data_IF_809993828070
#
_entry.id   IF_809993828070
#
_cell.length_a   1.000
_cell.length_b   1.000
_cell.length_c   1.000
_cell.angle_alpha   90.00
_cell.angle_beta   90.00
_cell.angle_gamma   90.00
#
_symmetry.space_group_name_H-M   'P 1'
#
loop_
_entity.id
_entity.type
_entity.pdbx_description
1 polymer ?
#
# COMPACT_ATOMS: atom_id res chain seq x y z
N UNK A 1 1.89 -35.45 -43.98
CA UNK A 1 2.21 -34.28 -43.09
C UNK A 1 1.92 -33.35 -42.81
N UNK A 2 1.05 -32.87 -41.67
CA UNK A 2 0.45 -31.97 -41.32
C UNK A 2 1.17 -30.52 -41.84
N UNK A 3 0.57 -29.85 -42.89
CA UNK A 3 1.36 -28.64 -43.55
C UNK A 3 1.30 -27.27 -42.14
N UNK A 4 1.75 -27.23 -41.23
CA UNK A 4 1.92 -26.33 -39.53
C UNK A 4 3.14 -25.59 -40.34
N UNK A 5 2.38 -24.04 -40.71
CA UNK A 5 3.18 -23.23 -40.97
C UNK A 5 3.70 -22.89 -39.65
N UNK A 6 4.95 -23.19 -39.28
CA UNK A 6 5.33 -22.31 -37.40
C UNK A 6 5.58 -20.86 -37.80
N UNK A 7 5.32 -20.27 -36.68
CA UNK A 7 5.60 -18.70 -36.75
C UNK A 7 6.41 -18.17 -35.63
N UNK A 8 6.92 -17.63 -36.09
CA UNK A 8 8.06 -16.58 -35.11
C UNK A 8 6.93 -15.98 -33.53
N UNK A 9 7.74 -15.62 -32.40
CA UNK A 9 6.94 -14.88 -31.23
C UNK A 9 6.42 -13.93 -31.45
N UNK A 10 7.21 -12.89 -32.77
CA UNK A 10 6.76 -11.40 -33.10
C UNK A 10 5.56 -11.59 -33.87
N UNK A 11 5.19 -12.43 -34.39
CA UNK A 11 4.25 -12.41 -35.59
C UNK A 11 2.77 -13.38 -34.40
N UNK A 12 3.50 -14.02 -33.62
CA UNK A 12 2.20 -14.99 -32.76
C UNK A 12 1.82 -13.63 -31.82
N UNK A 13 2.64 -12.90 -31.78
CA UNK A 13 1.89 -11.39 -30.91
C UNK A 13 1.43 -10.55 -31.76
N UNK A 14 1.24 -10.04 -32.64
CA UNK A 14 0.09 -9.66 -33.27
C UNK A 14 -0.84 -9.90 -34.40
N UNK A 15 -1.98 -8.98 -34.36
CA UNK A 15 -3.12 -9.07 -35.52
C UNK A 15 -3.89 -9.88 -35.04
N UNK A 16 -4.34 -10.73 -35.75
CA UNK A 16 -4.88 -11.59 -35.20
C UNK A 16 -4.79 -13.06 -34.80
N UNK A 17 -3.73 -13.04 -34.73
CA UNK A 17 -2.77 -14.43 -34.15
C UNK A 17 -2.31 -13.88 -32.58
N UNK A 18 -2.33 -12.47 -32.12
CA UNK A 18 -2.28 -12.30 -30.68
C UNK A 18 -3.22 -13.15 -29.85
N UNK A 19 -2.72 -13.92 -29.05
CA UNK A 19 -3.08 -14.35 -27.79
C UNK A 19 -4.35 -13.60 -27.17
N UNK A 20 -3.83 -12.58 -27.40
CA UNK A 20 -4.98 -11.15 -27.06
C UNK A 20 -5.88 -10.91 -27.71
N UNK A 21 -6.20 -11.75 -29.05
CA UNK A 21 -7.26 -11.35 -29.90
C UNK A 21 -8.51 -11.62 -29.81
N UNK A 22 -9.52 -11.56 -28.92
CA UNK A 22 -10.98 -11.81 -28.90
C UNK A 22 -11.70 -11.25 -29.58
N UNK A 23 -12.53 -12.23 -30.53
CA UNK A 23 -13.31 -12.07 -31.40
C UNK A 23 -13.31 -10.58 -32.53
N UNK A 24 -11.87 -10.25 -32.64
CA UNK A 24 -12.16 -9.05 -33.50
C UNK A 24 -11.62 -7.66 -32.62
N UNK A 25 -11.98 -7.60 -31.35
CA UNK A 25 -12.39 -6.64 -30.86
C UNK A 25 -11.10 -5.23 -30.40
N UNK A 26 -9.43 -6.10 -30.93
CA UNK A 26 -8.45 -5.72 -30.41
C UNK A 26 -8.35 -5.12 -31.86
N UNK A 27 -8.95 -4.99 -32.70
CA UNK A 27 -8.54 -4.24 -34.69
C UNK A 27 -9.30 -2.86 -34.43
N UNK A 28 -10.45 -2.74 -33.80
CA UNK A 28 -10.77 -1.27 -33.41
C UNK A 28 -10.18 -0.47 -32.94
N UNK A 29 -9.79 0.70 -33.60
CA UNK A 29 -9.91 2.32 -32.76
C UNK A 29 -11.05 2.27 -32.23
N UNK A 30 -10.81 3.01 -31.08
CA UNK A 30 -11.67 3.42 -30.11
C UNK A 30 -10.99 5.23 -30.15
N UNK A 31 -12.19 6.01 -29.89
CA UNK A 31 -12.40 7.40 -30.24
C UNK A 31 -13.32 7.99 -29.01
N UNK A 32 -12.79 9.04 -28.19
CA UNK A 32 -13.21 9.54 -27.06
C UNK A 32 -14.41 10.43 -28.04
N UNK A 33 -15.75 10.16 -27.02
CA UNK A 33 -16.81 10.71 -27.53
C UNK A 33 -16.88 12.30 -27.92
N UNK A 34 -16.48 12.82 -26.47
CA UNK A 34 -16.55 14.50 -26.73
C UNK A 34 -15.24 15.25 -27.57
N UNK A 35 -13.83 14.54 -27.61
CA UNK A 35 -12.72 15.21 -28.35
C UNK A 35 -12.38 14.63 -29.88
N UNK A 36 -13.02 13.09 -30.03
CA UNK A 36 -12.54 12.22 -31.44
C UNK A 36 -11.35 11.73 -30.81
N UNK A 37 -10.51 12.33 -29.69
CA UNK A 37 -9.01 11.69 -29.59
C UNK A 37 -9.24 10.16 -29.17
N UNK A 38 -8.06 9.84 -30.40
CA UNK A 38 -8.20 7.79 -29.97
C UNK A 38 -7.61 7.45 -28.15
N UNK A 39 -8.61 6.62 -28.07
CA UNK A 39 -8.69 6.35 -26.49
C UNK A 39 -8.07 4.58 -26.35
N UNK A 40 -7.65 4.31 -25.39
CA UNK A 40 -7.94 2.59 -25.08
C UNK A 40 -8.62 1.73 -25.25
N UNK A 41 -8.64 0.31 -25.60
CA UNK A 41 -10.09 -0.36 -25.88
C UNK A 41 -10.87 -0.66 -24.69
N UNK A 42 -9.57 -0.89 -23.32
CA UNK A 42 -10.62 -0.82 -22.10
C UNK A 42 -11.42 0.67 -21.71
N UNK A 43 -11.08 1.74 -22.40
CA UNK A 43 -11.74 2.85 -21.92
C UNK A 43 -12.67 3.07 -23.06
N UNK A 44 -12.70 2.50 -24.20
CA UNK A 44 -14.03 2.57 -25.11
C UNK A 44 -14.91 1.32 -24.91
N UNK A 45 -14.52 0.49 -24.23
CA UNK A 45 -15.51 -0.91 -24.27
C UNK A 45 -16.36 -1.24 -22.42
N UNK A 46 -15.38 -0.59 -21.54
CA UNK A 46 -15.66 -1.30 -20.31
C UNK A 46 -15.70 0.36 -19.79
N UNK A 47 -15.03 1.54 -20.36
CA UNK A 47 -14.91 2.35 -19.89
C UNK A 47 -15.79 3.70 -20.22
N UNK A 48 -16.36 4.79 -19.67
CA UNK A 48 -17.51 5.78 -19.94
C UNK A 48 -16.98 6.40 -21.73
N UNK A 49 -16.43 5.71 -22.48
CA UNK A 49 -15.79 6.28 -23.74
C UNK A 49 -15.60 7.40 -23.97
N UNK A 50 -15.09 8.25 -22.95
CA UNK A 50 -14.08 9.54 -22.95
C UNK A 50 -12.44 9.57 -22.60
N UNK A 51 -12.10 10.16 -23.19
CA UNK A 51 -10.32 10.33 -22.77
C UNK A 51 -9.89 10.56 -21.51
N UNK A 52 -8.92 10.65 -20.64
CA UNK A 52 -8.53 11.12 -19.83
C UNK A 52 -8.74 12.76 -19.65
N UNK A 53 -8.71 13.74 -21.10
CA UNK A 53 -8.31 14.85 -20.49
C UNK A 53 -10.47 15.46 -20.50
N UNK A 54 -11.10 14.48 -21.08
CA UNK A 54 -12.34 15.11 -21.11
C UNK A 54 -13.31 14.21 -20.28
N UNK A 55 -13.35 13.32 -19.47
CA UNK A 55 -13.09 12.67 -18.38
C UNK A 55 -12.93 13.64 -17.24
N UNK A 56 -11.79 14.39 -16.82
CA UNK A 56 -11.20 15.25 -15.93
C UNK A 56 -11.57 16.67 -16.32
N UNK A 57 -12.31 17.09 -17.54
CA UNK A 57 -13.06 17.86 -17.39
C UNK A 57 -14.53 18.38 -16.25
N UNK A 58 -14.51 16.78 -15.78
CA UNK A 58 -15.20 16.91 -14.71
C UNK A 58 -14.46 17.12 -12.82
N UNK A 59 -13.45 18.10 -13.36
CA UNK A 59 -13.32 18.59 -12.00
C UNK A 59 -13.86 19.15 -11.37
N UNK A 60 -14.83 20.06 -12.38
CA UNK A 60 -16.13 20.67 -11.94
C UNK A 60 -17.38 19.89 -11.69
N UNK A 61 -17.28 18.41 -11.75
CA UNK A 61 -18.08 17.64 -11.12
C UNK A 61 -18.19 17.82 -9.55
N UNK A 62 -19.67 17.83 -9.66
CA UNK A 62 -19.57 18.28 -8.07
C UNK A 62 -19.15 16.76 -7.25
N UNK A 63 -19.13 15.45 -7.75
CA UNK A 63 -18.71 13.95 -7.70
C UNK A 63 -17.04 13.98 -7.19
N UNK A 64 -16.25 14.55 -7.64
CA UNK A 64 -14.79 14.97 -8.12
C UNK A 64 -14.63 15.44 -6.59
N UNK A 65 -14.34 13.57 -5.82
CA UNK A 65 -13.77 13.94 -4.16
C UNK A 65 -15.41 14.44 -3.83
N UNK A 66 -16.37 13.32 -4.16
CA UNK A 66 -17.62 13.21 -3.67
C UNK A 66 -17.81 12.03 -3.00
N UNK A 67 -18.08 11.90 -1.78
CA UNK A 67 -18.51 11.03 -0.94
C UNK A 67 -19.27 9.66 -2.13
N UNK A 68 -18.71 8.51 -1.41
CA UNK A 68 -19.28 7.40 -1.85
C UNK A 68 -21.07 7.45 -1.79
N UNK A 69 -21.74 7.51 -2.47
CA UNK A 69 -23.39 7.49 -2.28
C UNK A 69 -23.46 8.39 -1.07
N UNK A 70 -23.18 9.87 -1.48
CA UNK A 70 -23.61 10.82 -1.06
C UNK A 70 -23.75 11.23 0.44
N UNK A 71 -22.73 10.02 1.10
CA UNK A 71 -22.36 10.10 2.78
C UNK A 71 -20.90 11.06 2.97
N UNK A 72 -20.58 11.93 3.55
CA UNK A 72 -19.20 12.97 3.64
C UNK A 72 -18.61 11.85 4.15
N UNK A 73 -17.05 11.77 3.28
CA UNK A 73 -16.07 11.51 3.69
C UNK A 73 -15.72 11.58 5.09
N UNK A 74 -16.24 11.04 5.85
CA UNK A 74 -15.84 10.82 7.49
C UNK A 74 -14.17 11.35 7.51
N UNK A 75 -13.65 12.51 8.34
CA UNK A 75 -12.07 12.68 8.17
C UNK A 75 -11.86 11.26 9.08
N UNK A 76 -10.95 10.55 8.29
CA UNK A 76 -11.18 9.46 9.32
C UNK A 76 -10.09 9.33 9.68
N UNK A 77 -9.11 10.23 10.27
CA UNK A 77 -7.74 11.21 10.95
C UNK A 77 -8.12 11.67 12.21
N UNK A 78 -6.83 11.80 12.95
CA UNK A 78 -7.25 12.22 14.50
C UNK A 78 -8.65 12.09 15.34
N UNK A 79 -9.19 12.49 15.80
CA UNK A 79 -10.16 12.47 16.92
C UNK A 79 -10.95 11.75 16.47
N UNK A 80 -11.63 12.35 15.59
CA UNK A 80 -13.15 11.84 14.34
C UNK A 80 -12.97 10.58 14.09
N UNK A 81 -11.38 10.04 14.14
CA UNK A 81 -11.46 7.84 13.66
C UNK A 81 -12.56 7.27 14.82
N UNK A 82 -13.10 6.57 14.69
CA UNK A 82 -13.64 5.71 15.72
C UNK A 82 -12.63 4.39 16.20
N UNK A 83 -11.62 4.79 15.41
CA UNK A 83 -10.32 3.71 16.33
C UNK A 83 -9.11 4.66 17.29
N UNK A 84 -9.82 6.12 17.29
CA UNK A 84 -9.00 6.91 18.01
C UNK A 84 -8.85 6.35 19.22
N UNK A 85 -7.41 6.50 19.64
CA UNK A 85 -7.00 6.29 21.37
C UNK A 85 -6.32 7.15 21.38
N UNK A 86 -6.51 8.45 22.44
CA UNK A 86 -5.35 8.47 23.11
C UNK A 86 -4.32 9.94 22.52
N UNK A 87 -4.52 9.89 21.08
CA UNK A 87 -2.95 10.27 20.37
C UNK A 87 -2.06 9.59 19.70
N UNK A 88 -2.09 8.42 20.91
CA UNK A 88 -0.68 7.52 21.15
C UNK A 88 -0.04 7.12 19.44
N UNK A 89 -0.70 7.56 18.09
CA UNK A 89 -0.57 7.27 17.06
C UNK A 89 0.65 8.04 16.58
N UNK A 90 0.61 9.19 17.20
CA UNK A 90 1.60 9.97 16.18
C UNK A 90 2.95 9.83 17.61
N UNK A 91 3.42 8.75 18.86
CA UNK A 91 4.39 8.79 19.23
C UNK A 91 4.92 7.49 18.67
N UNK A 92 3.97 6.56 18.20
CA UNK A 92 4.05 5.00 18.12
C UNK A 92 4.63 5.24 16.80
N UNK A 93 4.42 6.17 15.86
CA UNK A 93 4.70 6.47 14.70
C UNK A 93 6.57 6.91 14.25
N UNK A 94 6.57 8.09 15.48
CA UNK A 94 7.93 8.10 16.15
C UNK A 94 8.47 7.49 15.93
N UNK A 95 8.40 6.01 17.22
CA UNK A 95 9.36 5.51 17.43
C UNK A 95 9.54 4.13 16.37
N UNK A 96 8.41 3.94 15.18
CA UNK A 96 8.55 3.30 14.15
C UNK A 96 9.89 4.39 13.38
N UNK A 97 9.71 5.29 12.97
CA UNK A 97 10.59 5.55 12.56
C UNK A 97 12.03 6.12 12.96
N UNK A 98 12.49 5.73 14.13
CA UNK A 98 13.41 6.15 15.22
C UNK A 98 14.44 4.84 14.48
N UNK A 99 15.67 5.52 14.14
CA UNK A 99 16.92 4.65 14.05
C UNK A 99 17.19 3.33 14.52
N UNK A 100 16.84 3.41 16.33
CA UNK A 100 16.59 2.36 17.25
C UNK A 100 15.39 0.85 16.76
N UNK A 101 14.78 1.43 15.81
CA UNK A 101 13.63 0.13 15.16
C UNK A 101 14.05 0.11 14.07
N UNK A 102 14.31 1.16 13.44
CA UNK A 102 15.13 0.53 12.10
C UNK A 102 16.46 -0.63 12.18
N UNK A 103 17.18 -0.15 12.80
CA UNK A 103 18.40 -0.96 13.16
C UNK A 103 17.96 -2.12 13.56
N UNK A 104 16.68 -2.56 14.59
CA UNK A 104 16.11 -3.76 15.21
C UNK A 104 15.75 -4.19 14.04
N UNK A 105 14.37 -3.84 13.18
CA UNK A 105 14.06 -4.75 11.64
C UNK A 105 15.66 -4.76 10.86
N UNK A 106 16.47 -4.04 10.56
CA UNK A 106 17.66 -4.77 9.67
C UNK A 106 18.02 -5.81 10.81
N UNK A 107 18.45 -5.94 11.91
CA UNK A 107 19.11 -7.00 12.37
C UNK A 107 18.22 -8.50 12.66
N UNK A 108 17.08 -8.15 12.47
CA UNK A 108 16.01 -9.12 12.30
C UNK A 108 15.94 -10.02 10.97
N UNK A 109 15.88 -8.92 10.24
CA UNK A 109 16.36 -9.49 9.05
C UNK A 109 17.25 -10.15 8.17
N UNK A 110 18.40 -9.60 8.81
CA UNK A 110 19.59 -10.46 8.74
C UNK A 110 20.29 -11.99 9.28
N UNK A 111 19.53 -11.73 11.03
CA UNK A 111 19.25 -13.46 11.51
C UNK A 111 18.70 -13.82 10.60
N UNK A 112 17.75 -13.59 9.84
CA UNK A 112 16.36 -14.58 9.66
C UNK A 112 17.44 -15.11 8.08
N UNK A 113 18.74 -14.65 7.25
CA UNK A 113 18.69 -14.48 6.12
C UNK A 113 17.80 -13.98 4.90
N UNK A 114 17.38 -12.76 5.58
CA UNK A 114 16.27 -12.24 4.91
C UNK A 114 15.17 -13.28 4.45
N UNK A 115 14.81 -14.79 5.15
CA UNK A 115 14.02 -15.53 4.93
C UNK A 115 12.74 -15.48 5.66
N UNK A 116 11.45 -15.63 5.21
CA UNK A 116 10.32 -15.53 5.79
C UNK A 116 10.10 -16.42 7.17
N UNK A 117 9.93 -16.42 8.40
CA UNK A 117 10.27 -17.64 9.32
C UNK A 117 9.12 -18.26 9.24
N UNK A 118 7.78 -18.42 8.77
CA UNK A 118 6.59 -19.09 8.53
C UNK A 118 6.49 -19.64 6.90
N UNK A 119 7.13 -18.89 6.02
CA UNK A 119 7.00 -19.32 4.28
C UNK A 119 8.11 -19.87 4.11
N UNK A 120 9.50 -19.46 4.88
CA UNK A 120 10.56 -20.73 4.32
C UNK A 120 11.21 -19.70 3.02
N UNK A 121 10.33 -18.67 2.27
CA UNK A 121 10.91 -18.63 1.01
C UNK A 121 11.82 -16.88 1.38
N UNK A 122 12.55 -16.76 0.23
CA UNK A 122 13.31 -15.44 0.18
C UNK A 122 12.13 -14.19 -0.37
N UNK A 123 11.92 -12.76 0.33
CA UNK A 123 10.71 -12.26 -0.10
C UNK A 123 12.09 -10.92 -0.65
N UNK A 124 11.63 -10.41 -1.52
CA UNK A 124 11.91 -8.57 -1.74
C UNK A 124 11.42 -7.66 -0.36
N UNK A 125 9.96 -7.98 -0.23
CA UNK A 125 9.26 -7.28 0.74
C UNK A 125 9.29 -8.24 2.31
N UNK A 126 9.67 -7.91 3.23
CA UNK A 126 9.67 -8.59 4.55
C UNK A 126 9.23 -7.39 5.30
N UNK A 127 8.21 -7.60 6.43
CA UNK A 127 8.08 -7.09 7.39
C UNK A 127 8.24 -7.71 8.77
N UNK A 128 8.89 -7.48 10.02
CA UNK A 128 9.38 -8.08 10.54
C UNK A 128 8.19 -7.49 12.03
N UNK A 129 7.69 -8.48 13.00
CA UNK A 129 7.06 -7.96 13.97
C UNK A 129 7.65 -8.53 15.51
N UNK A 130 7.30 -8.34 16.62
CA UNK A 130 7.28 -8.14 17.79
C UNK A 130 6.70 -9.65 18.02
N UNK A 131 7.22 -10.10 18.86
CA UNK A 131 6.58 -11.62 19.27
C UNK A 131 5.42 -11.08 20.01
N UNK A 132 5.22 -9.93 21.10
CA UNK A 132 4.08 -9.46 21.73
C UNK A 132 3.29 -8.48 20.62
N UNK A 133 2.37 -8.00 20.69
CA UNK A 133 1.86 -6.76 20.31
C UNK A 133 2.30 -5.33 20.81
N UNK A 134 2.83 -4.65 19.75
CA UNK A 134 3.55 -3.63 20.02
C UNK A 134 3.34 -2.42 21.00
N UNK A 135 1.64 -2.60 20.83
CA UNK A 135 0.46 -1.82 21.75
C UNK A 135 0.86 -2.29 23.21
N UNK A 136 1.25 -3.74 23.72
CA UNK A 136 1.04 -4.24 24.92
C UNK A 136 2.35 -3.64 25.22
N UNK A 137 3.75 -3.87 24.18
CA UNK A 137 5.25 -3.19 24.95
C UNK A 137 5.29 -1.54 25.28
N UNK A 138 4.46 -0.94 24.36
CA UNK A 138 3.93 0.83 24.37
C UNK A 138 3.38 0.75 25.62
N UNK A 139 1.98 0.07 26.15
CA UNK A 139 1.75 0.67 27.44
C UNK A 139 2.41 0.27 28.40
N UNK A 140 3.29 -1.14 28.74
CA UNK A 140 4.43 -1.08 29.70
C UNK A 140 5.46 0.07 29.74
N UNK A 141 5.91 0.81 28.09
CA UNK A 141 6.40 1.61 28.41
C UNK A 141 6.09 2.81 28.88
N UNK A 142 5.08 3.11 28.54
CA UNK A 142 4.41 4.33 29.47
C UNK A 142 3.86 4.63 30.37
N UNK A 143 3.78 2.98 31.11
CA UNK A 143 2.91 2.45 32.18
C UNK A 143 4.39 2.93 33.29
N UNK A 144 5.76 2.27 33.21
CA UNK A 144 6.91 2.49 33.44
C UNK A 144 7.22 4.26 34.10
N UNK A 145 6.94 5.28 33.25
CA UNK A 145 7.75 6.19 33.67
C UNK A 145 6.54 7.31 34.11
N UNK A 146 5.49 6.89 34.32
CA UNK A 146 3.93 7.39 34.51
C UNK A 146 3.67 8.68 34.50
N UNK A 147 3.88 8.64 32.63
CA UNK A 147 3.96 10.20 32.10
C UNK A 147 2.58 10.12 30.81
N UNK A 148 2.09 11.85 30.57
CA UNK A 148 0.47 11.26 29.30
C UNK A 148 1.37 11.12 27.86
N UNK A 149 1.29 10.52 27.56
CA UNK A 149 1.42 10.08 26.15
C UNK A 149 0.78 11.65 25.36
N UNK A 150 0.00 12.66 25.27
CA UNK A 150 -0.09 13.50 24.83
C UNK A 150 0.43 14.53 25.08
N UNK A 151 0.88 14.80 26.16
CA UNK A 151 1.61 16.01 26.79
C UNK A 151 2.93 16.16 27.08
N UNK A 152 3.51 14.62 27.39
CA UNK A 152 4.94 14.40 27.32
C UNK A 152 5.56 13.80 26.04
N UNK A 153 4.88 13.75 24.88
CA UNK A 153 5.44 13.04 23.64
C UNK A 153 6.99 13.24 23.67
N UNK A 154 7.54 14.76 23.73
CA UNK A 154 9.11 14.19 22.65
C UNK A 154 10.17 13.88 24.14
N UNK A 155 9.60 14.09 25.63
CA UNK A 155 10.46 12.79 26.35
C UNK A 155 10.05 11.80 26.52
N UNK A 156 8.75 11.06 25.70
CA UNK A 156 8.53 9.81 25.90
C UNK A 156 9.51 9.09 24.30
N UNK A 157 9.58 10.14 23.20
CA UNK A 157 10.48 9.91 22.23
C UNK A 157 11.88 9.38 22.45
N UNK A 158 12.34 10.14 23.30
CA UNK A 158 13.73 10.35 23.90
C UNK A 158 14.08 9.24 24.64
N UNK A 159 13.52 8.67 25.52
CA UNK A 159 13.15 7.53 26.28
C UNK A 159 13.00 6.75 25.61
N UNK A 160 12.39 6.17 24.54
CA UNK A 160 11.88 5.10 23.79
C UNK A 160 13.25 4.33 22.94
N UNK A 161 14.31 5.35 23.28
CA UNK A 161 16.08 5.09 22.67
C UNK A 161 16.57 4.05 23.54
N UNK A 162 16.09 4.25 24.31
CA UNK A 162 16.91 3.19 25.46
C UNK A 162 15.68 2.01 26.23
N UNK A 163 14.55 1.81 25.56
CA UNK A 163 13.71 0.83 25.92
C UNK A 163 14.27 -0.33 25.26
N UNK A 164 14.97 -1.34 25.81
CA UNK A 164 15.45 -2.58 25.73
C UNK A 164 14.60 -3.44 24.74
N UNK A 165 13.31 -3.27 24.85
CA UNK A 165 12.17 -4.34 24.08
C UNK A 165 12.00 -3.69 22.82
N UNK A 166 11.79 -2.55 22.57
CA UNK A 166 12.16 -2.03 20.86
C UNK A 166 12.81 -2.04 20.09
N UNK A 167 13.82 -2.91 20.78
CA UNK A 167 15.24 -3.09 20.06
C UNK A 167 15.60 -4.57 20.40
N UNK A 168 14.85 -5.53 20.99
CA UNK A 168 15.16 -7.03 21.39
C UNK A 168 15.30 -7.89 20.12
N UNK A 169 16.01 -8.22 19.77
CA UNK A 169 16.33 -9.34 18.42
C UNK A 169 15.71 -10.55 18.66
N UNK A 170 15.70 -11.17 20.41
CA UNK A 170 15.08 -11.83 20.58
C UNK A 170 13.39 -11.94 20.66
N UNK A 171 12.68 -11.10 20.84
CA UNK A 171 11.80 -10.57 20.54
C UNK A 171 10.91 -10.51 19.33
N UNK A 172 11.67 -10.44 18.15
CA UNK A 172 11.36 -10.50 16.34
C UNK A 172 11.05 -11.69 16.08
N UNK A 173 9.90 -11.40 16.02
CA UNK A 173 9.04 -12.99 14.70
C UNK A 173 8.99 -12.34 13.59
N UNK A 174 9.13 -13.00 12.30
CA UNK A 174 8.95 -12.82 10.93
C UNK A 174 8.26 -13.38 10.33
#
# INVERSE_FOLDING_TARGET
KFNIKIRTISEANKGKYSYKFIDGRCLKNYYCLDCGKKISIACGIYGTGKCVSCTKIGKNNPNYGGTFHGIPKMNKTGKDNPNYKDGRTSLIRGIYMSNLYKKWRKLVYERDDYTGQKCKFKKKHLEAHHTNRFVEIYEEFVSCYNLDPNKDKELLLNLSKYWNDFGDIKKGIK
#
